data_IF_464845566645
#
_entry.id   IF_464845566645
#
_cell.length_a   1.000
_cell.length_b   1.000
_cell.length_c   1.000
_cell.angle_alpha   90.00
_cell.angle_beta   90.00
_cell.angle_gamma   90.00
#
_symmetry.space_group_name_H-M   'P 1'
#
loop_
_entity.id
_entity.type
_entity.pdbx_description
1 polymer ?
#
# COMPACT_ATOMS: atom_id res chain seq x y z
N UNK A 1 -31.41 -5.75 -0.59
CA UNK A 1 -30.35 -4.58 -0.73
C UNK A 1 -30.68 -3.35 0.17
N UNK A 2 -29.19 -3.42 0.82
CA UNK A 2 -29.29 -2.26 1.34
C UNK A 2 -29.70 -0.92 0.94
N UNK A 3 -30.48 -0.27 1.25
CA UNK A 3 -31.13 0.86 0.91
C UNK A 3 -30.33 2.34 1.06
N UNK A 4 -29.57 2.56 0.44
CA UNK A 4 -28.80 3.59 0.46
C UNK A 4 -29.19 4.53 -0.49
N UNK A 5 -29.60 5.94 0.52
CA UNK A 5 -29.93 6.74 -0.14
C UNK A 5 -29.10 8.09 -0.61
N UNK A 6 -28.20 7.26 -2.07
CA UNK A 6 -27.31 8.12 -2.35
C UNK A 6 -26.97 9.39 -3.21
N UNK A 7 -26.48 10.49 -2.50
CA UNK A 7 -26.06 11.80 -3.80
C UNK A 7 -24.77 11.47 -4.30
N UNK A 8 -24.98 11.65 -5.26
CA UNK A 8 -23.18 11.75 -6.54
C UNK A 8 -23.53 13.19 -7.00
N UNK A 9 -22.41 14.12 -6.32
CA UNK A 9 -22.40 15.26 -6.98
C UNK A 9 -21.39 15.60 -7.35
N UNK A 10 -20.89 16.49 -8.86
CA UNK A 10 -19.77 16.88 -9.47
C UNK A 10 -19.40 18.41 -9.02
N UNK A 11 -17.99 18.12 -8.04
CA UNK A 11 -17.98 19.36 -7.50
C UNK A 11 -17.35 20.34 -8.79
N UNK A 12 -17.94 21.62 -8.80
CA UNK A 12 -17.75 23.10 -9.57
C UNK A 12 -17.45 24.07 -9.21
N UNK A 13 -15.81 24.59 -9.04
CA UNK A 13 -14.92 24.06 -9.88
C UNK A 13 -14.03 22.97 -9.49
N UNK A 14 -13.53 22.30 -10.47
CA UNK A 14 -12.44 21.16 -10.18
C UNK A 14 -11.94 21.94 -8.89
N UNK A 15 -11.40 21.12 -8.01
CA UNK A 15 -10.66 21.09 -7.27
C UNK A 15 -9.49 19.74 -6.75
N UNK A 16 -8.85 19.68 -6.70
CA UNK A 16 -7.94 18.45 -6.83
C UNK A 16 -7.98 18.31 -5.42
N UNK A 17 -8.00 16.57 -4.65
CA UNK A 17 -8.61 15.74 -3.46
C UNK A 17 -6.97 16.23 -2.80
N UNK A 18 -6.02 16.35 -3.34
CA UNK A 18 -4.96 16.61 -2.77
C UNK A 18 -5.01 18.40 -1.60
N UNK A 19 -5.41 19.44 -2.56
CA UNK A 19 -6.30 20.68 -1.85
C UNK A 19 -7.08 20.52 -1.10
N UNK A 20 -8.48 19.60 -1.44
CA UNK A 20 -9.23 19.31 -0.84
C UNK A 20 -9.47 18.89 0.98
N UNK A 21 -8.35 17.87 0.94
CA UNK A 21 -7.57 17.23 1.76
C UNK A 21 -7.28 17.87 3.22
N UNK A 22 -6.68 19.06 2.67
CA UNK A 22 -6.45 20.16 3.97
C UNK A 22 -6.98 20.47 4.81
N UNK A 23 -8.84 20.68 4.32
CA UNK A 23 -9.88 21.22 4.97
C UNK A 23 -10.31 19.61 5.47
N UNK A 24 -9.99 18.41 5.53
CA UNK A 24 -10.12 17.21 6.40
C UNK A 24 -9.67 16.24 7.39
N UNK A 25 -8.01 16.99 7.12
CA UNK A 25 -7.09 16.12 7.38
C UNK A 25 -6.80 15.93 9.24
N UNK A 26 -7.91 17.60 9.98
CA UNK A 26 -8.13 16.87 11.46
C UNK A 26 -9.60 16.04 11.68
N UNK A 27 -9.99 16.06 10.57
CA UNK A 27 -11.56 14.95 10.89
C UNK A 27 -10.80 13.31 11.75
N UNK A 28 -11.42 13.32 12.78
CA UNK A 28 -11.04 11.96 13.46
C UNK A 28 -11.18 10.74 12.13
N UNK A 29 -9.94 10.14 12.15
CA UNK A 29 -9.91 8.47 11.05
C UNK A 29 -9.61 9.43 9.36
N UNK A 30 -9.90 10.64 9.33
CA UNK A 30 -9.66 11.28 7.67
C UNK A 30 -8.81 9.77 7.07
N UNK A 31 -9.01 9.73 5.89
CA UNK A 31 -7.69 9.45 5.48
C UNK A 31 -8.00 9.78 3.89
N UNK A 32 -6.48 9.81 3.10
CA UNK A 32 -6.75 10.04 1.85
C UNK A 32 -5.61 8.86 0.87
N UNK A 33 -6.42 8.35 0.14
CA UNK A 33 -5.18 7.37 -0.80
C UNK A 33 -5.32 8.53 -1.89
N UNK A 34 -3.89 8.42 -2.66
CA UNK A 34 -3.51 9.77 -3.22
C UNK A 34 -2.84 9.31 -4.78
N UNK A 35 -3.10 9.50 -5.76
CA UNK A 35 -2.61 8.91 -6.83
C UNK A 35 -1.83 10.76 -7.46
N UNK A 36 -0.42 10.83 -6.83
CA UNK A 36 0.33 12.12 -7.28
C UNK A 36 0.80 11.94 -8.50
N UNK A 37 1.62 10.50 -8.98
CA UNK A 37 1.80 10.33 -9.67
C UNK A 37 0.84 10.01 -10.88
N UNK A 38 0.30 10.44 -11.78
CA UNK A 38 -0.57 10.59 -13.20
C UNK A 38 -0.35 9.59 -14.28
N UNK A 39 -0.59 8.66 -14.29
CA UNK A 39 -0.52 7.67 -15.40
C UNK A 39 -1.11 6.39 -15.42
N UNK A 40 -0.78 5.17 -16.08
CA UNK A 40 -1.44 4.04 -16.42
C UNK A 40 -2.22 3.46 -15.01
N UNK A 41 -1.31 3.53 -14.00
CA UNK A 41 -2.16 3.01 -12.63
C UNK A 41 -2.62 4.36 -12.00
N UNK A 42 -2.26 5.03 -11.46
CA UNK A 42 -2.23 5.90 -10.96
C UNK A 42 -3.66 7.07 -11.45
N UNK A 43 -4.64 7.17 -11.14
CA UNK A 43 -5.89 7.41 -11.73
C UNK A 43 -6.57 8.44 -10.88
N UNK A 44 -7.11 7.58 -9.62
CA UNK A 44 -8.22 8.31 -8.96
C UNK A 44 -7.43 8.28 -7.51
N UNK A 45 -7.58 9.74 -7.15
CA UNK A 45 -7.02 10.21 -5.26
C UNK A 45 -8.42 9.82 -4.65
N UNK A 46 -8.98 9.20 -3.28
CA UNK A 46 -10.15 9.38 -2.65
C UNK A 46 -9.82 9.70 -1.15
N UNK A 47 -10.66 10.36 -0.26
CA UNK A 47 -10.70 10.33 0.30
C UNK A 47 -11.74 10.29 1.30
N UNK A 48 -11.79 9.80 2.59
CA UNK A 48 -12.60 9.02 3.34
C UNK A 48 -12.97 9.65 4.53
N UNK A 49 -14.33 10.55 4.39
CA UNK A 49 -14.66 11.18 5.32
C UNK A 49 -15.98 10.94 6.10
N UNK A 50 -16.61 11.19 7.73
CA UNK A 50 -17.38 10.61 8.29
C UNK A 50 -17.59 9.11 8.39
N UNK A 51 -16.71 8.48 8.81
CA UNK A 51 -16.47 7.39 9.51
C UNK A 51 -17.77 6.64 10.16
N UNK A 52 -17.84 5.46 9.66
CA UNK A 52 -19.22 5.02 10.57
C UNK A 52 -18.96 3.79 11.37
N UNK A 53 -17.54 2.49 10.61
CA UNK A 53 -17.54 1.14 11.05
C UNK A 53 -15.91 1.34 10.85
N UNK A 54 -15.71 0.65 12.00
CA UNK A 54 -13.71 0.97 12.31
C UNK A 54 -13.98 -0.69 12.46
N UNK A 55 -12.73 -1.46 11.90
CA UNK A 55 -12.94 -3.00 12.08
C UNK A 55 -11.57 -3.45 12.40
N UNK A 56 -11.47 -3.42 13.50
CA UNK A 56 -9.58 -3.45 14.08
C UNK A 56 -9.35 -5.01 14.21
N UNK A 57 -8.21 -5.33 13.95
CA UNK A 57 -7.68 -6.58 14.53
C UNK A 57 -6.06 -6.44 14.95
N UNK A 58 -5.51 -7.02 16.20
CA UNK A 58 -4.80 -6.18 16.77
C UNK A 58 -4.36 -7.97 17.40
N UNK A 59 -3.23 -8.13 18.16
CA UNK A 59 -2.91 -9.44 19.57
C UNK A 59 -4.26 -9.68 20.51
N UNK A 60 -4.75 -8.58 20.71
CA UNK A 60 -5.89 -8.54 21.67
C UNK A 60 -6.76 -8.84 21.11
N UNK A 61 -7.34 -9.52 20.11
CA UNK A 61 -8.37 -9.98 19.36
C UNK A 61 -8.56 -8.66 18.28
N UNK A 62 -10.40 -8.92 17.78
CA UNK A 62 -11.03 -8.39 17.15
C UNK A 62 -11.95 -7.14 17.61
N UNK A 63 -11.94 -6.15 17.18
CA UNK A 63 -12.83 -5.05 17.44
C UNK A 63 -13.44 -4.39 16.29
N UNK A 64 -14.69 -3.58 16.74
CA UNK A 64 -16.15 -3.13 16.04
C UNK A 64 -16.10 -1.75 16.63
N UNK A 65 -15.33 -0.77 15.97
CA UNK A 65 -16.28 0.75 17.13
C UNK A 65 -15.37 0.30 18.54
N UNK A 66 -14.26 0.25 18.48
CA UNK A 66 -13.36 0.07 19.99
C UNK A 66 -13.92 -1.15 20.90
N UNK A 67 -15.22 -1.65 20.31
CA UNK A 67 -15.91 -2.59 21.21
C UNK A 67 -15.06 -4.08 20.53
N UNK A 68 -14.48 -5.01 21.51
CA UNK A 68 -14.23 -6.34 21.66
C UNK A 68 -14.88 -7.16 21.18
N UNK A 69 -14.90 -7.94 20.24
CA UNK A 69 -15.78 -9.08 19.67
C UNK A 69 -15.35 -10.10 19.90
N UNK A 70 -15.78 -11.54 20.33
CA UNK A 70 -15.60 -12.21 20.84
C UNK A 70 -16.70 -13.85 19.60
N UNK A 71 -17.70 -13.36 19.17
CA UNK A 71 -18.67 -14.34 18.77
C UNK A 71 -17.89 -14.85 17.16
N UNK A 72 -17.24 -13.99 16.39
CA UNK A 72 -16.28 -14.21 14.68
C UNK A 72 -15.50 -13.47 15.49
N UNK A 73 -14.55 -14.07 14.54
CA UNK A 73 -13.37 -13.67 13.65
C UNK A 73 -13.26 -12.58 12.99
N UNK A 74 -12.30 -11.36 12.95
CA UNK A 74 -12.70 -10.43 11.82
C UNK A 74 -12.64 -10.80 10.75
N UNK A 75 -12.18 -12.07 10.23
CA UNK A 75 -12.46 -12.71 8.93
C UNK A 75 -13.61 -12.97 8.44
N UNK A 76 -14.50 -13.52 9.41
CA UNK A 76 -15.98 -13.85 9.40
C UNK A 76 -16.60 -12.88 9.55
N UNK A 77 -16.40 -12.32 9.81
CA UNK A 77 -17.75 -10.79 10.54
C UNK A 77 -17.21 -9.91 9.15
N UNK A 78 -16.20 -9.65 8.19
CA UNK A 78 -15.89 -8.84 6.86
C UNK A 78 -16.13 -9.75 6.07
N UNK A 79 -16.15 -10.93 6.20
CA UNK A 79 -17.29 -12.04 4.73
C UNK A 79 -18.92 -11.81 5.32
N UNK A 80 -19.07 -11.75 6.44
CA UNK A 80 -20.85 -11.29 6.54
C UNK A 80 -21.22 -9.98 5.91
N UNK A 81 -20.58 -9.17 6.79
CA UNK A 81 -21.05 -7.74 6.60
C UNK A 81 -20.61 -7.07 4.85
N UNK A 82 -19.54 -7.72 4.11
CA UNK A 82 -20.12 -7.59 2.36
C UNK A 82 -21.10 -8.40 1.96
N UNK A 83 -21.29 -9.74 2.31
CA UNK A 83 -22.45 -10.36 1.87
C UNK A 83 -24.09 -9.77 1.99
N UNK A 84 -23.77 -8.77 3.53
CA UNK A 84 -25.33 -8.44 3.47
C UNK A 84 -25.73 -7.24 2.98
N UNK A 85 -24.51 -6.32 2.65
CA UNK A 85 -24.40 -5.18 1.94
C UNK A 85 -24.16 -4.88 0.94
N UNK A 86 -24.11 -5.95 0.25
CA UNK A 86 -24.09 -5.78 -1.40
C UNK A 86 -24.69 -4.52 -1.73
N UNK A 87 -24.12 -3.70 -2.69
CA UNK A 87 -23.86 -2.56 -3.43
C UNK A 87 -23.94 -2.87 -4.71
N UNK A 88 -24.48 -1.58 -5.83
CA UNK A 88 -23.97 -1.88 -7.40
C UNK A 88 -23.54 -0.24 -7.43
N UNK A 89 -22.23 -0.49 -8.29
CA UNK A 89 -21.69 0.86 -8.96
C UNK A 89 -21.39 0.98 -10.19
N UNK A 90 -22.49 1.81 -10.76
CA UNK A 90 -23.28 1.87 -12.30
C UNK A 90 -22.49 3.48 -12.56
N UNK A 91 -21.79 4.24 -11.72
CA UNK A 91 -21.03 5.21 -11.77
C UNK A 91 -19.56 5.15 -12.82
N UNK A 92 -19.39 4.45 -13.00
CA UNK A 92 -17.42 4.16 -13.08
C UNK A 92 -17.08 4.86 -12.53
N UNK A 93 -16.67 5.32 -11.22
CA UNK A 93 -15.99 5.70 -10.15
C UNK A 93 -15.22 4.36 -9.58
N UNK A 94 -14.16 4.17 -8.83
CA UNK A 94 -13.60 3.37 -8.28
C UNK A 94 -13.98 2.54 -7.19
N UNK A 95 -15.28 3.81 -6.32
CA UNK A 95 -16.03 2.96 -5.47
C UNK A 95 -16.64 4.01 -4.75
N UNK A 96 -18.27 3.65 -4.86
CA UNK A 96 -19.13 4.38 -4.02
C UNK A 96 -19.13 4.31 -2.35
N UNK A 97 -18.76 3.17 -2.59
CA UNK A 97 -19.22 2.55 -0.60
C UNK A 97 -18.04 1.37 -0.44
N UNK A 98 -17.41 1.26 1.30
CA UNK A 98 -16.62 0.42 1.49
C UNK A 98 -16.20 0.68 2.56
N UNK A 99 -14.60 0.08 2.55
CA UNK A 99 -13.65 0.75 3.53
C UNK A 99 -12.37 0.77 2.92
N UNK A 100 -11.49 1.87 3.18
CA UNK A 100 -10.20 2.08 3.06
C UNK A 100 -9.48 1.68 4.90
N UNK A 101 -8.18 1.48 4.70
CA UNK A 101 -7.16 0.93 5.41
C UNK A 101 -5.99 0.08 5.17
N UNK A 102 -5.83 -0.60 6.10
CA UNK A 102 -4.50 -1.26 5.62
C UNK A 102 -4.35 -3.47 6.17
N UNK A 103 -3.61 -3.74 5.96
CA UNK A 103 -3.15 -5.21 6.30
C UNK A 103 -2.02 -5.13 6.38
N UNK A 104 -0.96 -5.38 7.73
CA UNK A 104 -0.06 -5.48 8.04
C UNK A 104 1.08 -6.79 7.61
N UNK A 105 2.18 -6.46 7.44
CA UNK A 105 2.57 -7.41 7.07
C UNK A 105 2.61 -8.91 7.80
N UNK A 106 2.60 -8.64 9.64
CA UNK A 106 2.07 -9.44 10.55
C UNK A 106 0.33 -10.24 10.21
N UNK A 107 0.02 -9.19 9.65
CA UNK A 107 -1.74 -10.12 9.58
C UNK A 107 -1.23 -11.19 8.79
N UNK A 108 -0.40 -10.92 7.70
CA UNK A 108 -0.42 -12.19 6.74
C UNK A 108 0.60 -13.56 7.25
N UNK A 109 1.65 -13.00 7.99
CA UNK A 109 2.46 -14.02 8.77
C UNK A 109 1.29 -14.72 9.67
N UNK A 110 0.42 -13.91 10.49
CA UNK A 110 -0.82 -14.54 11.66
C UNK A 110 -1.32 -15.84 10.51
N UNK A 111 -2.01 -15.35 9.27
CA UNK A 111 -2.80 -15.88 8.79
C UNK A 111 -2.03 -16.98 8.09
N UNK A 112 -0.62 -17.35 7.90
CA UNK A 112 -0.03 -18.15 7.67
C UNK A 112 0.93 -19.04 8.59
N UNK A 113 0.09 -18.86 10.18
CA UNK A 113 0.08 -19.14 11.53
C UNK A 113 2.01 -19.76 11.18
N UNK A 114 2.79 -18.47 10.72
CA UNK A 114 4.46 -18.79 11.18
C UNK A 114 4.08 -18.06 12.55
N UNK A 115 5.04 -18.62 13.60
CA UNK A 115 5.74 -18.01 14.23
C UNK A 115 6.65 -17.27 14.56
N UNK A 116 6.68 -16.21 15.54
CA UNK A 116 7.82 -14.95 15.92
C UNK A 116 7.82 -14.79 17.17
N UNK A 117 9.03 -14.79 17.18
CA UNK A 117 9.66 -14.26 18.72
C UNK A 117 10.34 -13.26 18.46
N UNK A 118 10.25 -12.33 17.60
CA UNK A 118 10.90 -11.14 17.28
C UNK A 118 10.31 -10.01 18.13
N UNK A 119 10.96 -9.20 18.58
CA UNK A 119 10.12 -7.64 18.99
C UNK A 119 10.06 -6.88 18.22
N UNK A 120 8.62 -6.18 18.47
CA UNK A 120 8.27 -5.22 18.13
C UNK A 120 9.21 -3.79 18.54
N UNK A 121 9.34 -3.19 17.51
CA UNK A 121 10.03 -1.48 17.37
C UNK A 121 8.67 -1.07 17.66
N UNK A 122 7.65 -0.96 17.55
CA UNK A 122 6.63 -0.44 17.16
C UNK A 122 5.39 -1.09 17.20
N UNK A 123 4.00 -1.13 17.93
CA UNK A 123 2.79 -1.49 17.99
C UNK A 123 1.92 -0.73 17.45
N UNK A 124 1.32 -1.42 16.42
CA UNK A 124 0.29 -1.23 15.79
C UNK A 124 -1.08 -2.03 15.26
N UNK A 125 -1.87 -2.29 15.28
CA UNK A 125 -3.22 -3.30 14.63
C UNK A 125 -2.60 -4.14 13.47
N UNK A 126 -2.53 -5.07 13.61
CA UNK A 126 -2.48 -6.14 12.42
C UNK A 126 -3.36 -5.39 11.28
N UNK A 127 -4.24 -5.04 11.28
CA UNK A 127 -5.25 -4.76 10.21
C UNK A 127 -6.55 -3.87 10.91
N UNK A 128 -6.65 -2.62 10.05
CA UNK A 128 -7.50 -1.29 10.25
C UNK A 128 -8.34 -1.26 9.09
N UNK A 129 -9.83 -1.40 9.14
CA UNK A 129 -10.35 -0.99 8.09
C UNK A 129 -11.52 -0.01 8.51
N UNK A 130 -11.66 1.25 7.85
CA UNK A 130 -12.62 2.29 8.27
C UNK A 130 -13.95 2.60 7.07
N UNK A 131 -15.38 2.09 7.29
CA UNK A 131 -16.12 2.38 6.62
C UNK A 131 -16.10 3.57 6.63
N UNK A 132 -16.17 4.51 5.49
CA UNK A 132 -16.91 5.81 5.14
C UNK A 132 -18.57 6.24 4.75
N UNK A 133 -19.17 7.36 5.39
CA UNK A 133 -20.56 7.36 5.01
C UNK A 133 -20.13 8.44 3.93
N UNK A 134 -19.12 9.10 3.19
CA UNK A 134 -18.61 10.03 2.29
C UNK A 134 -17.54 9.74 2.06
N UNK A 135 -16.95 10.18 0.58
CA UNK A 135 -16.13 10.29 -0.55
C UNK A 135 -15.80 11.22 -1.27
N UNK A 136 -15.18 11.82 -1.13
CA UNK A 136 -14.34 12.89 -1.99
C UNK A 136 -13.41 12.19 -3.19
N UNK A 137 -13.83 11.98 -4.76
CA UNK A 137 -12.90 10.91 -5.40
C UNK A 137 -13.11 12.10 -6.82
N UNK A 138 -11.30 12.31 -6.61
CA UNK A 138 -10.93 12.81 -7.81
C UNK A 138 -10.16 11.79 -8.97
N UNK A 139 -10.80 11.78 -10.04
CA UNK A 139 -10.16 11.77 -11.23
C UNK A 139 -9.29 12.34 -11.95
N UNK A 140 -8.19 12.24 -11.81
CA UNK A 140 -6.78 12.96 -12.02
C UNK A 140 -6.71 13.37 -13.18
N UNK A 141 -6.89 12.29 -14.31
CA UNK A 141 -6.62 12.31 -15.75
C UNK A 141 -8.10 13.27 -16.18
N UNK A 142 -9.08 12.83 -15.85
CA UNK A 142 -10.20 13.62 -16.28
C UNK A 142 -10.13 15.47 -15.90
N UNK A 143 -9.77 15.62 -14.17
CA UNK A 143 -9.76 16.80 -13.42
C UNK A 143 -10.60 16.99 -13.23
N UNK A 144 -11.85 15.62 -12.65
CA UNK A 144 -13.17 16.02 -12.07
C UNK A 144 -13.17 15.65 -10.69
N UNK A 145 -13.69 15.89 -9.49
CA UNK A 145 -13.64 15.81 -8.44
C UNK A 145 -14.99 15.47 -8.06
N UNK A 146 -15.81 14.40 -7.31
CA UNK A 146 -16.58 14.09 -7.07
C UNK A 146 -17.01 13.86 -5.59
N UNK A 147 -18.31 14.29 -4.85
CA UNK A 147 -18.72 14.17 -3.61
C UNK A 147 -19.45 13.13 -3.75
N UNK A 148 -19.16 11.92 -2.85
CA UNK A 148 -20.33 10.72 -2.75
C UNK A 148 -20.43 10.77 -1.09
N UNK A 149 -21.79 11.01 -1.02
CA UNK A 149 -22.55 10.34 -0.07
C UNK A 149 -23.39 9.56 0.30
N UNK A 150 -23.13 8.22 1.11
CA UNK A 150 -24.15 7.02 1.40
C UNK A 150 -25.50 7.57 1.96
N UNK A 151 -25.68 8.40 3.00
CA UNK A 151 -26.51 8.59 3.72
C UNK A 151 -26.98 7.59 4.98
N UNK A 152 -25.64 7.23 5.46
CA UNK A 152 -25.77 5.90 6.30
C UNK A 152 -25.88 7.05 7.70
N UNK A 153 -24.84 8.00 7.79
CA UNK A 153 -25.37 8.82 9.27
C UNK A 153 -26.26 9.80 9.49
N UNK A 154 -25.89 10.27 8.24
CA UNK A 154 -27.16 11.47 8.23
C UNK A 154 -27.56 11.45 6.72
N UNK A 155 -28.59 12.91 6.31
CA UNK A 155 -29.27 12.73 4.88
C UNK A 155 -28.03 13.36 4.13
N UNK A 156 -28.26 12.13 2.87
CA UNK A 156 -26.63 12.52 1.87
C UNK A 156 -26.71 13.88 0.88
N UNK A 157 -28.02 14.45 1.43
CA UNK A 157 -28.28 16.15 0.22
C UNK A 157 -27.42 17.13 1.58
N UNK A 158 -27.98 16.79 3.34
CA UNK A 158 -27.18 17.86 3.74
C UNK A 158 -26.06 17.28 4.28
N UNK A 159 -25.37 16.15 3.98
CA UNK A 159 -23.86 15.69 4.26
C UNK A 159 -23.11 16.63 3.23
N UNK A 160 -23.91 16.54 1.61
CA UNK A 160 -22.79 17.12 0.58
C UNK A 160 -23.10 19.03 1.04
N UNK A 161 -23.93 19.24 1.12
CA UNK A 161 -24.08 20.69 1.56
C UNK A 161 -23.48 21.11 2.47
N UNK A 162 -23.22 20.41 3.62
CA UNK A 162 -22.13 20.44 4.80
C UNK A 162 -20.92 20.87 4.34
N UNK A 163 -20.01 19.55 3.76
CA UNK A 163 -18.71 19.98 2.74
C UNK A 163 -18.87 21.05 1.80
N UNK A 164 -19.66 21.29 1.05
CA UNK A 164 -19.43 22.41 0.27
C UNK A 164 -19.85 24.04 0.95
N UNK A 165 -20.12 23.96 1.95
CA UNK A 165 -20.27 25.19 3.22
C UNK A 165 -18.70 25.10 3.58
N UNK A 166 -18.40 23.81 4.15
CA UNK A 166 -17.08 23.95 4.73
C UNK A 166 -15.67 24.58 3.79
N UNK A 167 -16.20 24.01 2.38
CA UNK A 167 -15.00 24.16 1.20
C UNK A 167 -15.30 25.87 0.69
N UNK A 168 -16.11 26.58 0.95
CA UNK A 168 -16.26 27.96 0.76
C UNK A 168 -15.67 28.60 1.97
N UNK A 169 -16.26 28.71 3.19
CA UNK A 169 -15.49 28.78 4.41
C UNK A 169 -14.23 29.69 4.59
N UNK A 170 -13.24 28.35 4.50
CA UNK A 170 -12.27 28.06 4.90
C UNK A 170 -11.17 28.36 3.61
N UNK A 171 -11.37 29.62 2.63
CA UNK A 171 -10.88 29.59 1.34
C UNK A 171 -10.31 31.32 2.07
N UNK A 172 -10.47 31.81 3.34
CA UNK A 172 -9.74 32.94 3.98
C UNK A 172 -8.81 32.58 5.01
N UNK A 173 -8.40 31.30 5.02
CA UNK A 173 -7.24 31.19 5.85
C UNK A 173 -6.08 30.83 5.34
N UNK A 174 -5.25 31.42 4.59
CA UNK A 174 -3.80 31.22 4.60
C UNK A 174 -2.74 30.54 5.44
N UNK A 175 -2.91 28.74 5.22
CA UNK A 175 -1.72 28.65 6.46
C UNK A 175 -0.36 29.20 5.59
N UNK A 176 0.47 28.99 7.22
CA UNK A 176 1.91 29.61 6.93
C UNK A 176 2.58 28.12 6.91
N UNK A 177 3.12 27.86 5.26
CA UNK A 177 3.81 26.89 5.55
C UNK A 177 5.09 27.22 6.81
N UNK A 178 5.40 26.30 7.46
CA UNK A 178 6.56 26.20 8.53
C UNK A 178 8.01 26.49 7.42
N UNK A 179 8.25 27.46 7.11
CA UNK A 179 9.71 27.22 6.18
C UNK A 179 10.82 27.05 6.98
N UNK A 180 11.17 25.83 7.25
CA UNK A 180 12.24 25.18 8.39
C UNK A 180 12.87 23.80 7.63
N UNK A 181 14.45 23.68 7.57
CA UNK A 181 14.80 22.35 7.81
C UNK A 181 14.78 21.97 9.28
N UNK A 182 14.52 20.64 9.12
CA UNK A 182 14.56 19.56 10.51
C UNK A 182 15.57 19.13 10.61
N UNK A 183 16.49 18.53 11.17
CA UNK A 183 17.41 17.71 11.44
C UNK A 183 16.69 16.62 11.83
N UNK A 184 17.52 15.25 11.57
CA UNK A 184 16.95 13.93 11.88
C UNK A 184 17.81 13.42 12.54
N UNK A 185 17.72 12.63 13.47
CA UNK A 185 18.35 11.27 13.86
C UNK A 185 17.97 9.95 13.19
N UNK A 186 18.90 9.09 12.77
CA UNK A 186 18.40 7.51 12.72
C UNK A 186 19.25 6.62 13.17
N UNK A 187 18.62 5.69 13.36
CA UNK A 187 18.54 4.51 14.44
C UNK A 187 18.48 3.43 13.66
N UNK A 188 19.33 2.33 12.53
CA UNK A 188 19.32 1.35 12.00
C UNK A 188 18.75 0.14 13.60
N UNK A 189 18.07 -0.66 12.65
CA UNK A 189 18.28 -1.60 13.49
C UNK A 189 18.97 -2.55 13.49
N UNK A 190 20.01 -2.78 12.27
CA UNK A 190 21.04 -3.47 11.82
C UNK A 190 22.23 -2.75 11.75
N UNK A 191 23.03 -2.99 12.27
CA UNK A 191 24.63 -2.49 11.89
C UNK A 191 25.06 -3.13 10.41
N UNK A 192 25.71 -2.40 9.77
CA UNK A 192 26.03 -3.08 8.40
C UNK A 192 26.30 -4.17 8.05
N UNK A 193 27.77 -4.26 8.98
CA UNK A 193 28.29 -5.86 8.89
C UNK A 193 27.35 -7.19 9.63
N UNK A 194 26.26 -6.66 10.33
CA UNK A 194 25.24 -8.09 10.44
C UNK A 194 24.25 -8.08 9.39
N UNK A 195 24.04 -6.86 8.73
CA UNK A 195 23.01 -6.85 7.98
C UNK A 195 23.64 -7.72 6.58
N UNK A 196 24.71 -7.78 6.28
CA UNK A 196 25.98 -8.49 5.77
C UNK A 196 25.84 -9.60 5.60
N UNK A 197 25.89 -10.08 6.86
CA UNK A 197 25.80 -11.49 7.42
C UNK A 197 24.75 -11.99 7.29
N UNK A 198 23.49 -11.37 7.78
CA UNK A 198 22.25 -12.39 7.58
C UNK A 198 21.83 -12.48 5.97
N UNK A 199 22.24 -10.90 5.12
CA UNK A 199 22.14 -11.83 3.68
C UNK A 199 22.99 -12.58 3.14
N UNK A 200 24.24 -12.94 3.43
CA UNK A 200 25.26 -14.03 3.24
C UNK A 200 24.58 -15.61 3.61
N UNK A 201 24.05 -15.34 4.84
CA UNK A 201 22.90 -16.45 5.48
C UNK A 201 22.17 -16.77 4.65
N UNK A 202 20.98 -15.49 3.90
CA UNK A 202 20.24 -15.91 2.99
C UNK A 202 20.50 -16.49 1.41
N UNK A 203 21.46 -16.46 1.37
CA UNK A 203 22.40 -16.74 0.18
C UNK A 203 22.47 -18.30 0.02
N UNK A 204 23.18 -18.62 1.66
CA UNK A 204 23.39 -19.83 1.83
C UNK A 204 22.33 -20.82 1.78
N UNK A 205 21.22 -20.49 2.58
CA UNK A 205 19.57 -21.12 1.69
C UNK A 205 19.58 -20.77 0.58
N UNK A 206 19.80 -20.17 -0.41
CA UNK A 206 19.64 -20.07 -1.58
C UNK A 206 19.76 -21.13 -2.25
N UNK A 207 21.46 -21.24 -1.93
CA UNK A 207 22.49 -22.39 -2.41
C UNK A 207 21.99 -23.75 -2.31
N UNK A 208 21.92 -23.51 -0.98
CA UNK A 208 21.50 -25.22 -0.13
C UNK A 208 19.94 -25.67 -1.03
N UNK A 209 19.54 -24.66 -1.54
CA UNK A 209 17.79 -25.42 -2.50
C UNK A 209 16.70 -24.86 -1.37
N UNK A 210 16.96 -24.78 0.12
CA UNK A 210 15.98 -24.39 0.78
C UNK A 210 14.76 -23.55 -0.06
N UNK A 211 15.27 -22.22 -0.85
CA UNK A 211 14.56 -21.23 -1.19
C UNK A 211 15.30 -20.56 -2.75
N UNK A 212 14.39 -20.24 -3.54
CA UNK A 212 15.07 -19.44 -4.65
C UNK A 212 15.32 -18.08 -4.66
N UNK A 213 14.41 -17.09 -3.64
CA UNK A 213 14.77 -15.96 -3.57
C UNK A 213 13.88 -15.24 -2.36
N UNK A 214 14.64 -14.33 -1.63
CA UNK A 214 14.14 -14.06 -0.41
C UNK A 214 13.97 -11.98 -0.76
N UNK A 215 13.26 -11.93 -0.15
CA UNK A 215 13.39 -10.39 0.50
C UNK A 215 14.23 -9.86 1.78
N UNK A 216 15.37 -9.32 1.98
CA UNK A 216 15.76 -8.55 3.19
C UNK A 216 15.36 -7.48 4.06
N UNK A 217 15.48 -7.59 4.86
CA UNK A 217 14.85 -5.71 4.95
C UNK A 217 15.66 -5.67 6.21
N UNK A 218 15.74 -4.20 6.57
CA UNK A 218 15.85 -3.32 7.96
C UNK A 218 15.14 -2.51 8.04
N UNK A 219 14.86 -1.86 9.24
CA UNK A 219 14.27 -0.88 9.86
C UNK A 219 14.91 0.08 10.38
N UNK A 220 14.44 1.61 9.86
CA UNK A 220 14.89 2.84 10.55
C UNK A 220 14.26 3.58 11.54
N UNK A 221 14.61 3.74 12.62
CA UNK A 221 13.90 4.73 13.76
C UNK A 221 14.55 5.89 13.36
N UNK A 222 13.53 6.94 13.03
CA UNK A 222 13.65 8.25 12.34
C UNK A 222 13.59 9.41 13.32
N UNK A 223 14.19 10.16 14.16
CA UNK A 223 13.61 11.39 15.08
C UNK A 223 13.40 12.19 14.44
N UNK A 224 12.18 13.12 14.00
CA UNK A 224 11.69 14.27 13.27
C UNK A 224 10.83 14.86 13.95
N UNK A 225 11.01 16.28 14.06
CA UNK A 225 9.89 17.43 14.33
C UNK A 225 8.83 17.95 13.47
N UNK A 226 9.24 17.40 12.20
CA UNK A 226 8.32 17.65 11.31
C UNK A 226 6.48 16.57 11.55
N UNK A 227 5.80 16.99 11.02
CA UNK A 227 4.45 17.04 11.28
C UNK A 227 4.45 15.70 10.24
N UNK A 228 3.42 14.54 10.58
CA UNK A 228 3.54 13.46 9.22
C UNK A 228 2.90 14.35 8.43
N UNK A 229 1.62 15.17 8.49
CA UNK A 229 1.35 15.51 7.04
C UNK A 229 2.20 16.50 6.49
N UNK A 230 2.79 17.31 7.22
CA UNK A 230 3.95 17.77 6.21
C UNK A 230 5.32 17.20 5.48
N UNK A 231 5.74 15.74 6.17
CA UNK A 231 6.36 14.73 5.15
C UNK A 231 5.32 14.37 4.08
N UNK A 232 4.31 14.01 4.41
CA UNK A 232 2.83 13.60 3.07
C UNK A 232 2.97 14.48 2.24
N UNK A 233 2.83 15.58 1.94
CA UNK A 233 2.48 16.72 1.48
C UNK A 233 4.17 17.18 0.69
N UNK A 234 5.13 16.88 0.86
CA UNK A 234 6.94 17.15 0.41
C UNK A 234 6.96 15.74 -0.08
N UNK A 235 6.48 14.88 0.12
CA UNK A 235 7.29 13.00 -0.07
C UNK A 235 6.01 13.37 -1.20
N UNK A 236 4.93 13.74 -1.14
CA UNK A 236 4.18 13.65 -2.69
C UNK A 236 4.46 14.80 -3.84
N UNK A 237 5.08 16.08 -3.18
CA UNK A 237 5.71 16.62 -4.38
C UNK A 237 6.74 16.36 -4.75
N UNK A 238 7.89 16.07 -4.00
CA UNK A 238 9.46 15.57 -4.58
C UNK A 238 9.55 13.65 -5.36
N UNK A 239 8.54 13.13 -4.67
CA UNK A 239 8.40 11.96 -4.97
C UNK A 239 6.91 11.29 -5.45
N UNK A 240 6.74 12.09 -6.51
CA UNK A 240 5.09 11.46 -7.12
C UNK A 240 5.04 9.90 -7.07
N UNK A 241 3.59 9.48 -6.93
CA UNK A 241 3.62 7.64 -6.80
C UNK A 241 2.18 7.58 -7.48
N UNK A 242 1.61 6.43 -7.78
CA UNK A 242 0.72 5.92 -8.31
C UNK A 242 -0.51 5.45 -6.79
N UNK A 243 0.48 4.95 -5.73
CA UNK A 243 -0.24 4.73 -4.83
C UNK A 243 0.36 5.30 -3.05
N UNK A 244 0.05 6.33 -3.35
CA UNK A 244 0.89 7.24 -2.19
C UNK A 244 -0.90 7.17 -1.27
N UNK A 245 -0.37 8.02 0.04
CA UNK A 245 -1.21 8.01 0.56
C UNK A 245 -1.13 8.91 2.41
N UNK A 246 -2.04 8.89 3.09
CA UNK A 246 -2.04 9.61 4.48
C UNK A 246 -3.03 9.36 5.46
N UNK A 247 -3.01 8.55 5.93
CA UNK A 247 -3.84 7.91 6.96
C UNK A 247 -3.68 8.80 8.32
N UNK A 248 -4.46 8.96 9.40
CA UNK A 248 -4.51 9.42 10.68
C UNK A 248 -5.32 8.51 11.29
N UNK A 249 -5.00 7.52 12.49
CA UNK A 249 -5.62 6.71 13.51
C UNK A 249 -5.90 7.01 14.58
N UNK A 250 -4.81 8.48 14.91
CA UNK A 250 -5.20 9.09 16.09
C UNK A 250 -3.94 8.66 16.73
N UNK A 251 -3.30 7.43 17.61
CA UNK A 251 -2.57 6.97 17.74
C UNK A 251 -0.97 6.90 16.97
N UNK A 252 -1.18 6.91 16.10
CA UNK A 252 -0.37 6.79 14.59
C UNK A 252 -0.76 7.07 13.56
N UNK A 253 0.19 7.64 12.82
CA UNK A 253 -0.11 8.51 11.12
C UNK A 253 1.12 7.50 10.12
N UNK A 254 0.31 7.34 8.90
CA UNK A 254 1.11 6.29 7.66
C UNK A 254 1.18 7.57 7.05
N UNK A 255 2.25 7.43 6.17
CA UNK A 255 2.99 8.42 5.03
C UNK A 255 3.42 7.32 3.73
N UNK A 256 2.71 7.34 3.12
CA UNK A 256 2.69 6.41 1.94
C UNK A 256 3.14 7.17 0.73
N UNK A 257 3.54 6.58 -0.01
CA UNK A 257 4.29 6.87 -1.68
C UNK A 257 4.78 5.89 -2.26
N UNK A 258 3.56 4.66 -2.48
CA UNK A 258 4.59 3.14 -2.63
C UNK A 258 4.28 3.55 -4.51
N UNK A 259 4.86 3.14 -5.33
CA UNK A 259 4.99 3.18 -6.64
C UNK A 259 4.24 1.55 -6.77
N UNK A 260 4.42 0.32 -5.73
CA UNK A 260 3.82 -1.20 -6.38
C UNK A 260 2.23 -1.60 -6.17
N UNK A 261 1.72 -1.84 -7.21
CA UNK A 261 0.25 -2.32 -7.20
C UNK A 261 0.47 -3.72 -6.38
N UNK A 262 0.23 -3.95 -4.98
CA UNK A 262 -0.11 -5.48 -4.74
C UNK A 262 -1.30 -6.57 -5.65
N UNK A 263 -2.72 -5.65 -5.26
CA UNK A 263 -3.55 -6.69 -6.10
C UNK A 263 -5.12 -5.70 -6.60
N UNK A 264 -5.32 -5.63 -7.75
CA UNK A 264 -7.01 -5.26 -8.03
C UNK A 264 -7.56 -6.16 -8.22
N UNK A 265 -9.00 -5.77 -7.81
CA UNK A 265 -10.14 -6.69 -8.62
C UNK A 265 -11.30 -5.75 -9.01
N UNK A 266 -11.65 -6.15 -10.02
CA UNK A 266 -12.62 -5.07 -11.04
C UNK A 266 -13.70 -6.51 -11.38
N UNK A 267 -14.73 -6.10 -10.71
CA UNK A 267 -16.10 -7.14 -11.28
C UNK A 267 -15.47 -8.38 -11.48
N UNK A 268 -15.15 -9.24 -10.17
CA UNK A 268 -14.00 -10.29 -10.22
C UNK A 268 -13.14 -10.67 -11.36
N UNK A 269 -12.56 -9.82 -12.43
CA UNK A 269 -11.02 -9.36 -12.67
C UNK A 269 -10.35 -9.43 -11.71
N UNK A 270 -9.61 -9.95 -11.31
CA UNK A 270 -8.37 -9.85 -10.22
C UNK A 270 -6.80 -9.62 -11.81
N UNK A 271 -6.20 -9.22 -10.76
CA UNK A 271 -4.92 -8.62 -11.82
C UNK A 271 -3.67 -7.90 -10.43
N UNK A 272 -2.58 -8.89 -10.66
CA UNK A 272 -1.77 -8.35 -10.00
C UNK A 272 -0.36 -7.66 -10.83
N UNK A 273 0.51 -6.77 -10.60
CA UNK A 273 1.32 -5.99 -11.19
C UNK A 273 3.06 -6.17 -10.53
N UNK A 274 3.78 -7.28 -10.27
CA UNK A 274 4.77 -6.89 -9.42
C UNK A 274 6.03 -6.32 -10.65
N UNK A 275 6.83 -5.66 -9.97
CA UNK A 275 8.18 -5.04 -10.36
C UNK A 275 9.25 -5.73 -9.70
N UNK A 276 9.91 -5.50 -11.12
CA UNK A 276 11.20 -5.96 -10.77
C UNK A 276 12.45 -5.55 -11.11
N UNK A 277 13.74 -5.30 -10.81
CA UNK A 277 14.69 -4.21 -11.92
C UNK A 277 14.21 -2.67 -11.79
N UNK A 278 15.11 -1.87 -11.88
CA UNK A 278 15.16 -0.13 -11.96
C UNK A 278 16.11 0.03 -12.01
N UNK A 279 16.14 1.25 -13.42
CA UNK A 279 16.99 1.97 -13.47
C UNK A 279 16.89 3.54 -13.79
N UNK A 280 17.55 4.04 -13.10
CA UNK A 280 17.55 5.84 -13.41
C UNK A 280 17.41 6.12 -15.07
N UNK A 281 16.76 7.43 -15.20
CA UNK A 281 16.64 7.94 -16.62
C UNK A 281 18.01 8.59 -16.59
N UNK A 282 18.36 8.79 -17.91
CA UNK A 282 19.68 9.56 -18.51
C UNK A 282 19.72 10.77 -18.37
N UNK A 283 20.37 11.46 -18.57
CA UNK A 283 20.53 12.90 -19.00
C UNK A 283 20.43 13.10 -20.10
N UNK A 284 20.77 12.43 -20.87
CA UNK A 284 20.95 12.79 -22.84
C UNK A 284 19.66 11.83 -23.16
N UNK A 285 19.19 12.11 -24.10
CA UNK A 285 18.47 10.64 -25.15
C UNK A 285 19.33 9.28 -25.54
N UNK A 286 20.58 9.35 -25.44
CA UNK A 286 21.48 8.37 -26.03
C UNK A 286 21.59 7.71 -24.40
N UNK A 287 21.81 8.01 -23.36
CA UNK A 287 21.99 7.46 -21.85
C UNK A 287 20.98 7.07 -21.48
N UNK A 288 19.72 7.44 -21.63
CA UNK A 288 18.33 7.39 -21.18
C UNK A 288 18.00 5.78 -21.95
N UNK A 289 17.95 5.62 -23.46
CA UNK A 289 17.87 4.36 -24.26
C UNK A 289 19.01 3.43 -23.47
N UNK A 290 19.88 3.61 -23.79
CA UNK A 290 21.37 2.98 -22.57
C UNK A 290 20.85 2.22 -21.52
N UNK A 291 20.07 2.80 -20.56
CA UNK A 291 20.11 2.58 -19.43
C UNK A 291 18.68 1.79 -19.49
N UNK A 292 17.05 2.16 -20.40
CA UNK A 292 16.37 1.73 -21.22
C UNK A 292 16.54 -0.44 -21.19
N UNK A 293 17.91 -0.07 -22.27
CA UNK A 293 18.13 -0.87 -23.04
C UNK A 293 19.04 -2.50 -21.95
N UNK A 294 19.82 -1.53 -21.28
CA UNK A 294 20.47 -2.46 -19.81
C UNK A 294 19.34 -3.10 -18.77
N UNK A 295 18.23 -2.33 -18.55
CA UNK A 295 16.55 -2.96 -17.88
C UNK A 295 16.57 -4.13 -18.59
N UNK A 296 16.13 -3.78 -20.12
CA UNK A 296 15.36 -4.62 -20.82
C UNK A 296 16.47 -6.10 -21.15
N UNK A 297 17.43 -6.16 -21.08
CA UNK A 297 18.57 -7.22 -21.50
C UNK A 297 18.90 -7.76 -20.32
N UNK A 298 19.00 -7.07 -19.12
CA UNK A 298 19.28 -7.80 -17.89
C UNK A 298 18.43 -8.87 -17.47
N UNK A 299 19.46 -10.00 -18.08
CA UNK A 299 18.86 -11.52 -17.53
C UNK A 299 18.83 -11.78 -15.98
N UNK A 300 19.66 -11.22 -15.18
CA UNK A 300 18.69 -11.37 -13.85
C UNK A 300 17.98 -10.79 -13.01
N UNK A 301 17.51 -9.71 -13.72
CA UNK A 301 15.90 -8.77 -13.30
C UNK A 301 14.81 -9.71 -13.69
N UNK A 302 15.01 -10.25 -15.08
CA UNK A 302 14.62 -11.10 -16.02
C UNK A 302 14.16 -12.23 -14.83
N UNK A 303 15.37 -13.10 -14.51
CA UNK A 303 14.94 -14.13 -13.67
C UNK A 303 14.11 -13.70 -12.49
N UNK A 304 14.93 -12.79 -11.58
CA UNK A 304 14.04 -12.34 -10.30
C UNK A 304 12.63 -12.32 -10.23
N UNK A 305 12.30 -11.69 -11.72
CA UNK A 305 10.85 -11.14 -12.11
C UNK A 305 10.02 -12.49 -12.21
N UNK A 306 11.04 -13.56 -13.20
CA UNK A 306 9.93 -14.30 -13.24
C UNK A 306 9.73 -15.39 -12.16
N UNK A 307 10.58 -15.50 -11.38
CA UNK A 307 9.85 -16.40 -9.83
C UNK A 307 9.17 -15.78 -9.31
N UNK A 308 9.06 -14.06 -8.96
CA UNK A 308 7.77 -13.59 -8.76
C UNK A 308 6.60 -13.55 -9.24
N UNK A 309 6.44 -14.21 -10.53
CA UNK A 309 5.26 -14.21 -11.62
C UNK A 309 5.09 -15.48 -11.58
N UNK A 310 6.01 -16.46 -11.06
CA UNK A 310 5.25 -17.74 -11.23
C UNK A 310 4.50 -18.01 -9.61
N UNK A 311 5.38 -17.62 -8.64
CA UNK A 311 4.37 -17.23 -7.14
C UNK A 311 3.29 -16.65 -7.43
N UNK A 312 3.39 -15.58 -7.30
CA UNK A 312 1.58 -14.67 -7.93
C UNK A 312 0.88 -15.42 -8.78
N UNK A 313 1.21 -16.38 -9.78
CA UNK A 313 -0.03 -17.53 -10.55
C UNK A 313 0.13 -18.60 -9.67
N UNK A 314 0.72 -19.19 -8.75
CA UNK A 314 0.15 -20.04 -7.86
C UNK A 314 -0.64 -19.58 -7.24
N UNK A 315 -0.57 -18.15 -6.44
CA UNK A 315 -1.23 -17.85 -5.55
C UNK A 315 -2.95 -17.66 -6.06
N UNK A 316 -2.99 -16.82 -7.09
CA UNK A 316 -3.89 -16.64 -8.32
C UNK A 316 -4.69 -17.93 -8.37
N UNK A 317 -4.04 -19.13 -9.04
CA UNK A 317 -4.31 -20.40 -9.10
C UNK A 317 -5.49 -21.14 -7.38
N UNK A 318 -4.94 -20.81 -6.84
CA UNK A 318 -6.15 -21.06 -5.36
C UNK A 318 -7.20 -20.89 -5.10
N UNK A 319 -7.35 -19.60 -5.92
CA UNK A 319 -9.03 -18.91 -6.03
C UNK A 319 -9.56 -18.89 -7.19
N UNK A 320 -8.77 -18.40 -8.21
CA UNK A 320 -9.25 -18.13 -9.60
C UNK A 320 -10.08 -19.22 -10.45
N UNK A 321 -10.71 -19.10 -11.29
CA UNK A 321 -11.50 -20.11 -12.32
C UNK A 321 -10.28 -20.74 -12.94
N UNK A 322 -10.47 -22.45 -13.01
CA UNK A 322 -9.38 -23.10 -13.80
C UNK A 322 -8.78 -22.56 -15.11
N UNK A 323 -7.76 -22.15 -15.20
CA UNK A 323 -7.45 -21.65 -16.55
C UNK A 323 -7.95 -20.67 -17.26
N UNK A 324 -8.43 -19.38 -15.49
CA UNK A 324 -7.91 -18.12 -16.21
C UNK A 324 -7.02 -17.28 -15.71
N UNK A 325 -6.05 -17.67 -15.37
CA UNK A 325 -4.76 -17.42 -14.48
C UNK A 325 -3.87 -17.33 -16.13
N UNK A 326 -3.56 -16.03 -16.40
CA UNK A 326 -2.83 -15.69 -17.16
C UNK A 326 -1.95 -14.62 -17.12
N UNK A 327 -0.31 -14.73 -18.06
CA UNK A 327 0.48 -13.33 -17.87
C UNK A 327 -0.10 -12.61 -19.08
N UNK A 328 -0.35 -11.56 -18.84
CA UNK A 328 -0.77 -10.78 -19.89
C UNK A 328 0.54 -9.65 -20.37
N UNK A 329 1.40 -9.70 -19.63
CA UNK A 329 2.89 -8.58 -19.83
C UNK A 329 3.59 -9.54 -18.94
N UNK A 330 4.62 -9.54 -19.89
CA UNK A 330 6.08 -10.30 -19.39
C UNK A 330 7.44 -9.45 -19.95
N UNK A 331 7.99 -9.16 -18.75
CA UNK A 331 9.57 -8.43 -19.27
C UNK A 331 9.05 -7.01 -19.59
N UNK A 332 7.96 -6.06 -19.74
CA UNK A 332 7.67 -5.31 -19.85
C UNK A 332 8.21 -3.74 -19.29
N UNK A 333 8.94 -3.04 -20.04
CA UNK A 333 9.66 -1.80 -19.70
C UNK A 333 8.92 -0.65 -19.39
N UNK A 334 8.35 -0.37 -18.65
CA UNK A 334 8.08 0.67 -18.01
C UNK A 334 8.48 2.31 -17.90
N UNK A 335 8.56 3.28 -18.56
CA UNK A 335 9.40 4.45 -18.02
C UNK A 335 8.52 5.51 -17.14
N UNK A 336 9.33 6.35 -16.42
CA UNK A 336 8.81 7.10 -15.30
C UNK A 336 9.51 8.27 -15.49
N UNK A 337 9.22 9.54 -14.98
CA UNK A 337 9.48 10.59 -14.93
C UNK A 337 10.95 10.54 -14.37
N UNK A 338 11.51 9.85 -13.53
CA UNK A 338 12.89 9.66 -13.12
C UNK A 338 13.75 8.25 -13.02
N UNK A 339 12.99 7.20 -13.43
CA UNK A 339 13.29 5.73 -13.67
C UNK A 339 12.68 5.07 -14.70
N UNK A 340 13.57 3.27 -15.18
CA UNK A 340 12.74 3.17 -15.52
C UNK A 340 12.32 1.58 -14.99
N UNK A 341 11.51 0.60 -14.97
CA UNK A 341 10.59 -0.34 -14.07
C UNK A 341 10.41 -1.37 -14.78
N UNK A 342 11.46 -2.71 -14.66
CA UNK A 342 10.72 -4.04 -15.38
C UNK A 342 9.67 -4.86 -14.78
N UNK A 343 8.45 -4.53 -15.32
CA UNK A 343 7.37 -5.06 -14.85
C UNK A 343 6.71 -6.43 -15.49
N UNK A 344 6.08 -7.12 -15.16
CA UNK A 344 4.84 -8.46 -15.50
C UNK A 344 3.54 -7.86 -15.02
N UNK A 345 2.77 -8.72 -15.80
CA UNK A 345 1.13 -8.28 -15.18
C UNK A 345 0.47 -9.64 -15.94
N UNK A 346 -0.13 -9.88 -14.44
CA UNK A 346 -0.75 -11.31 -14.49
C UNK A 346 -2.13 -11.34 -13.91
N UNK A 347 -3.32 -11.88 -14.42
CA UNK A 347 -4.62 -11.71 -14.62
C UNK A 347 -5.27 -13.17 -14.33
N UNK A 348 -6.04 -13.15 -13.48
CA UNK A 348 -7.08 -14.21 -13.35
C UNK A 348 -8.62 -13.71 -13.14
N UNK A 349 -9.45 -14.50 -13.57
CA UNK A 349 -10.90 -14.26 -12.95
C UNK A 349 -11.30 -15.08 -11.40
N UNK A 350 -11.97 -14.51 -10.78
CA UNK A 350 -12.17 -15.17 -9.45
C UNK A 350 -13.25 -16.20 -9.47
N UNK A 351 -13.04 -17.10 -8.75
CA UNK A 351 -14.27 -18.28 -8.60
C UNK A 351 -15.73 -17.49 -8.02
N UNK A 352 -16.84 -18.26 -8.33
CA UNK A 352 -18.10 -17.49 -8.15
C UNK A 352 -18.14 -17.50 -6.84
N UNK A 353 -17.88 -18.52 -5.89
CA UNK A 353 -18.34 -19.11 -4.53
C UNK A 353 -17.31 -17.92 -3.80
N UNK A 354 -16.02 -17.63 -4.17
CA UNK A 354 -14.93 -16.80 -3.44
C UNK A 354 -15.03 -15.28 -3.02
N UNK A 355 -14.78 -14.75 -2.60
CA UNK A 355 -14.76 -13.07 -1.91
C UNK A 355 -13.63 -12.82 -1.82
N UNK A 356 -13.64 -11.17 -1.96
CA UNK A 356 -12.35 -10.49 -1.63
C UNK A 356 -11.46 -10.77 -0.36
N UNK A 357 -12.30 -11.54 0.07
CA UNK A 357 -11.12 -11.70 1.87
C UNK A 357 -10.58 -13.39 1.32
N UNK A 358 -11.25 -14.40 0.55
CA UNK A 358 -10.77 -15.51 -0.02
C UNK A 358 -9.70 -15.09 -1.17
N UNK A 359 -9.39 -13.90 -1.69
CA UNK A 359 -8.07 -13.31 -2.76
C UNK A 359 -6.88 -13.37 -1.65
N UNK A 360 -7.41 -11.93 -0.61
CA UNK A 360 -6.54 -11.88 0.30
C UNK A 360 -5.83 -12.70 0.88
N UNK A 361 -6.61 -14.10 1.46
CA UNK A 361 -6.21 -15.17 2.46
C UNK A 361 -5.10 -16.16 1.25
N UNK A 362 -5.51 -15.82 -0.15
CA UNK A 362 -4.62 -16.51 -0.97
C UNK A 362 -3.40 -16.05 -1.26
N UNK A 363 -3.29 -14.81 -1.36
CA UNK A 363 -1.93 -14.06 -2.10
C UNK A 363 -1.60 -13.30 -0.97
N UNK A 364 -1.77 -13.16 -0.05
CA UNK A 364 -1.11 -12.24 1.15
C UNK A 364 -0.13 -13.16 2.23
N UNK A 365 0.72 -12.89 2.51
CA UNK A 365 1.83 -11.17 1.86
C UNK A 365 2.12 -11.47 0.39
N UNK A 366 2.06 -10.10 -0.70
CA UNK A 366 2.91 -10.24 -1.58
C UNK A 366 4.22 -11.31 -1.97
N UNK A 367 4.16 -11.49 -3.28
CA UNK A 367 5.40 -12.63 -3.58
C UNK A 367 7.25 -11.63 -3.72
N UNK A 368 6.40 -10.46 -4.22
CA UNK A 368 7.59 -9.55 -4.23
C UNK A 368 8.04 -9.36 -3.49
N UNK A 369 8.01 -9.57 -2.27
CA UNK A 369 8.25 -9.14 -1.26
C UNK A 369 8.82 -9.69 0.26
N UNK A 370 8.59 -10.98 -0.29
CA UNK A 370 8.52 -12.24 0.71
C UNK A 370 9.24 -12.95 -0.03
N UNK A 371 9.12 -14.50 -1.09
CA UNK A 371 10.35 -15.03 -1.35
C UNK A 371 9.59 -16.48 -2.05
N UNK A 372 10.23 -17.21 -2.75
CA UNK A 372 9.66 -18.68 -3.15
C UNK A 372 10.69 -19.51 -3.10
N UNK A 373 9.78 -20.88 -2.22
CA UNK A 373 8.55 -21.14 -1.86
C UNK A 373 8.35 -19.76 -0.44
N UNK A 374 7.01 -19.41 -0.53
CA UNK A 374 6.53 -18.18 0.02
C UNK A 374 6.75 -18.86 1.75
N UNK A 375 6.32 -19.84 2.21
CA UNK A 375 6.00 -19.90 3.45
C UNK A 375 7.24 -19.83 4.13
N UNK A 376 8.05 -21.11 3.33
CA UNK A 376 9.69 -20.85 3.93
C UNK A 376 10.80 -19.93 3.86
N UNK A 377 10.27 -19.04 3.01
CA UNK A 377 11.08 -17.91 2.89
C UNK A 377 10.53 -16.61 3.79
N UNK A 378 9.17 -16.92 4.08
CA UNK A 378 8.75 -16.10 5.62
C UNK A 378 9.31 -16.56 6.69
N UNK A 379 9.35 -17.86 6.95
CA UNK A 379 10.22 -18.20 8.11
C UNK A 379 11.44 -18.32 8.10
N UNK A 380 12.78 -17.73 7.18
CA UNK A 380 14.00 -17.31 7.39
C UNK A 380 13.76 -16.28 7.37
N UNK A 381 13.17 -14.88 6.71
CA UNK A 381 13.04 -13.94 7.25
C UNK A 381 12.66 -13.52 8.66
N UNK A 382 11.87 -14.69 9.12
CA UNK A 382 11.95 -14.52 10.87
C UNK A 382 12.65 -14.59 11.01
N UNK A 383 13.25 -15.68 11.03
CA UNK A 383 14.89 -15.90 11.89
C UNK A 383 15.78 -15.53 11.47
N UNK A 384 16.07 -14.28 10.72
CA UNK A 384 17.33 -13.75 9.71
C UNK A 384 16.86 -12.11 10.41
N UNK A 385 16.19 -11.98 10.24
CA UNK A 385 15.68 -10.36 10.36
C UNK A 385 15.58 -9.82 12.14
N UNK A 386 15.85 -8.72 12.62
CA UNK A 386 16.00 -8.15 13.77
C UNK A 386 14.87 -7.98 14.45
N UNK A 387 13.75 -7.76 13.50
CA UNK A 387 12.63 -7.18 14.51
C UNK A 387 11.39 -7.32 13.56
N UNK A 388 10.31 -7.73 13.87
CA UNK A 388 9.18 -7.75 13.19
C UNK A 388 8.81 -6.40 11.99
N UNK A 389 8.52 -6.12 11.19
CA UNK A 389 7.82 -5.42 9.89
C UNK A 389 6.82 -5.24 9.76
N UNK A 390 6.10 -5.24 10.53
CA UNK A 390 4.77 -4.49 11.17
C UNK A 390 4.24 -4.23 10.07
N UNK A 391 4.08 -2.38 9.78
CA UNK A 391 3.18 -2.10 8.57
C UNK A 391 3.64 -2.42 7.28
N UNK A 392 5.33 -2.11 7.60
CA UNK A 392 5.93 -2.34 6.18
C UNK A 392 5.88 -3.68 5.33
N UNK A 393 6.07 -3.38 3.79
CA UNK A 393 5.24 -5.20 3.17
C UNK A 393 4.04 -5.30 3.14
N UNK A 394 3.21 -4.74 4.37
CA UNK A 394 1.85 -5.13 4.24
C UNK A 394 1.34 -4.21 3.01
N UNK A 395 -0.06 -4.10 3.45
CA UNK A 395 -0.79 -3.58 2.02
C UNK A 395 -1.39 -2.53 2.39
N UNK A 396 -2.23 -1.23 1.99
CA UNK A 396 -2.94 -0.37 1.84
C UNK A 396 -3.63 -0.07 1.00
N UNK A 397 -5.40 0.15 0.87
CA UNK A 397 -5.75 0.31 -0.23
C UNK A 397 -7.67 0.71 0.50
N UNK A 398 -8.12 0.13 -0.64
CA UNK A 398 -9.61 0.18 -0.46
C UNK A 398 -10.38 -1.59 -0.97
N UNK A 399 -11.66 -1.35 -0.34
CA UNK A 399 -12.45 -2.24 -0.71
C UNK A 399 -13.72 -2.16 -0.90
N UNK A 400 -14.91 -2.35 -1.73
CA UNK A 400 -15.92 -1.74 -1.78
C UNK A 400 -16.94 -2.88 -1.31
N UNK A 401 -18.12 -2.61 -1.46
CA UNK A 401 -19.45 -2.99 -1.38
C UNK A 401 -20.13 -3.99 -2.27
N UNK A 402 -19.65 -3.37 -3.71
CA UNK A 402 -19.48 -4.48 -4.88
C UNK A 402 -18.56 -5.27 -5.53
N UNK A 403 -17.60 -5.40 -4.35
CA UNK A 403 -16.69 -6.30 -4.35
C UNK A 403 -15.90 -5.96 -4.95
N UNK A 404 -15.33 -4.77 -5.44
CA UNK A 404 -14.07 -4.15 -6.22
C UNK A 404 -13.45 -4.06 -5.16
N UNK A 405 -11.64 -3.97 -5.23
CA UNK A 405 -10.57 -3.80 -4.41
C UNK A 405 -9.59 -2.97 -4.87
N UNK A 406 -8.72 -2.43 -4.85
CA UNK A 406 -7.52 -1.53 -5.35
C UNK A 406 -6.31 -1.63 -3.81
N UNK A 407 -5.38 -2.63 -3.77
CA UNK A 407 -4.15 -2.55 -2.85
C UNK A 407 -2.78 -2.30 -3.37
N UNK A 408 -1.95 -1.76 -2.55
CA UNK A 408 -0.30 -1.25 -2.88
C UNK A 408 0.13 -2.72 -1.90
N UNK A 409 1.46 -2.80 -2.13
CA UNK A 409 2.60 -2.96 -1.29
C UNK A 409 2.81 -1.85 -0.56
N UNK A 410 2.97 -1.97 0.74
CA UNK A 410 3.49 -1.23 1.84
C UNK A 410 5.46 -0.84 1.22
N UNK A 411 5.70 -0.29 0.34
CA UNK A 411 6.94 0.33 0.78
C UNK A 411 7.15 1.80 0.44
N UNK A 412 8.35 2.50 0.26
CA UNK A 412 8.31 3.92 0.34
C UNK A 412 7.53 4.35 1.40
N UNK A 413 7.32 3.98 2.32
CA UNK A 413 6.01 4.39 3.57
C UNK A 413 7.10 4.68 4.85
N UNK A 414 6.24 5.65 5.51
CA UNK A 414 7.30 5.96 6.84
C UNK A 414 5.50 5.82 8.10
N UNK A 415 5.90 5.15 9.12
CA UNK A 415 5.16 4.77 9.77
C UNK A 415 5.60 6.46 11.53
N UNK A 416 4.83 6.76 11.46
CA UNK A 416 4.91 8.04 12.58
C UNK A 416 4.37 7.83 13.92
N UNK A 417 4.58 6.95 15.13
CA UNK A 417 3.77 7.23 16.43
C UNK A 417 4.87 7.65 17.60
N UNK A 418 4.45 7.67 18.37
CA UNK A 418 5.11 8.28 20.59
C UNK A 418 6.11 9.42 19.49
N UNK A 419 5.97 10.16 18.29
CA UNK A 419 7.23 10.98 17.76
C UNK A 419 7.98 10.74 17.67
N UNK A 420 8.14 9.17 16.85
CA UNK A 420 9.30 8.42 15.75
C UNK A 420 8.65 8.15 14.72
N UNK A 421 9.48 8.15 13.85
CA UNK A 421 9.14 7.61 12.17
C UNK A 421 9.66 6.38 12.51
N UNK A 422 8.95 5.09 11.69
CA UNK A 422 9.90 4.08 11.79
C UNK A 422 9.36 3.54 10.23
N UNK A 423 10.77 3.78 9.14
CA UNK A 423 10.66 3.40 8.07
C UNK A 423 11.39 1.80 7.54
N UNK A 424 10.67 0.76 7.31
CA UNK A 424 11.55 -0.18 6.78
C UNK A 424 12.21 -0.11 4.88
N UNK A 425 13.29 -0.64 4.72
CA UNK A 425 13.90 -0.69 3.42
C UNK A 425 14.22 -2.26 3.26
N UNK A 426 14.83 -2.98 1.98
CA UNK A 426 14.98 -3.93 1.88
C UNK A 426 15.19 -4.02 0.13
N UNK A 427 15.74 -5.50 -0.16
CA UNK A 427 15.86 -5.68 -1.48
C UNK A 427 15.62 -7.54 -1.33
N UNK A 428 15.12 -7.56 -2.48
CA UNK A 428 15.62 -8.81 -3.32
C UNK A 428 16.72 -9.47 -3.36
N UNK A 429 16.97 -10.66 -2.99
CA UNK A 429 18.20 -11.63 -2.19
C UNK A 429 18.32 -12.79 -3.27
N UNK A 430 19.01 -13.24 -4.70
CA UNK A 430 19.16 -14.03 -4.92
C UNK A 430 20.74 -14.97 -4.56
N UNK A 431 21.33 -16.10 -5.01
CA UNK A 431 22.56 -15.84 -5.15
C UNK A 431 23.07 -15.30 -6.09
N UNK A 432 23.19 -14.36 -6.68
CA UNK A 432 24.01 -13.53 -7.37
C UNK A 432 24.24 -12.22 -6.43
N UNK A 433 23.53 -12.01 -5.66
CA UNK A 433 23.84 -10.81 -5.10
C UNK A 433 24.74 -10.55 -3.84
N UNK A 434 25.44 -8.89 -4.42
CA UNK A 434 26.46 -8.93 -3.66
C UNK A 434 26.59 -8.17 -2.25
N UNK A 435 26.86 -8.79 -1.21
CA UNK A 435 26.65 -7.73 -0.12
C UNK A 435 26.40 -6.63 0.18
N UNK A 436 27.66 -5.83 -0.28
CA UNK A 436 27.57 -4.27 -0.27
C UNK A 436 26.46 -3.60 -0.96
N UNK A 437 26.62 -3.93 -2.48
CA UNK A 437 25.38 -3.43 -2.62
C UNK A 437 24.17 -3.74 -2.29
N UNK A 438 23.67 -4.84 -2.26
CA UNK A 438 22.23 -5.21 -1.07
C UNK A 438 22.28 -4.48 -0.05
N UNK A 439 23.50 -4.11 0.71
CA UNK A 439 23.11 -3.20 2.06
C UNK A 439 23.04 -1.40 1.93
N UNK A 440 24.01 -1.38 0.37
CA UNK A 440 23.56 0.34 -0.22
C UNK A 440 22.40 0.75 -0.93
N UNK A 441 21.66 -0.05 -0.88
CA UNK A 441 20.34 -0.83 -2.08
C UNK A 441 19.39 0.11 -0.82
N UNK A 442 19.50 -0.51 0.51
CA UNK A 442 18.35 -0.12 1.24
C UNK A 442 18.22 1.49 1.51
N UNK A 443 19.41 1.55 1.77
CA UNK A 443 19.95 3.44 2.14
C UNK A 443 19.41 4.49 0.88
N UNK A 444 19.60 3.87 -0.21
CA UNK A 444 19.23 4.63 -1.54
C UNK A 444 17.71 3.90 -1.26
N UNK A 445 17.06 3.28 -1.20
CA UNK A 445 15.10 3.20 -0.95
C UNK A 445 14.98 4.24 -0.03
N UNK A 446 15.59 4.25 1.33
CA UNK A 446 15.37 5.29 2.28
C UNK A 446 15.24 6.91 1.64
N UNK A 447 16.54 6.98 1.05
CA UNK A 447 16.71 8.63 0.34
C UNK A 447 15.18 9.08 0.55
N UNK A 448 14.13 9.19 -0.49
CA UNK A 448 13.42 10.20 -0.60
C UNK A 448 12.61 10.09 0.69
N UNK A 449 12.17 9.24 0.86
CA UNK A 449 11.84 9.60 2.66
C UNK A 449 12.22 10.02 3.45
N UNK A 450 13.78 9.86 3.60
CA UNK A 450 14.17 10.79 5.07
C UNK A 450 14.00 12.37 4.72
N UNK A 451 14.59 12.47 2.94
CA UNK A 451 14.77 13.74 2.48
C UNK A 451 13.32 15.00 3.17
N UNK A 452 12.14 14.16 2.54
CA UNK A 452 10.86 14.58 2.81
C UNK A 452 10.77 14.67 4.79
N UNK A 453 11.67 14.39 5.40
CA UNK A 453 11.49 14.32 6.98
C UNK A 453 12.25 15.46 7.78
N UNK A 454 13.38 16.25 6.70
CA UNK A 454 13.84 16.70 6.66
C UNK A 454 13.52 18.49 6.57
#
# INVERSE_FOLDING_TARGET
MYNINRVIKKLTPHRSAAELFKYFSDEKECVFLDSSLVNGLGRYSIIGVRPYLKLVKDDHGFFINEQKVSELSFEEYLKKYLSEHKDQNKSGLPMLSGAIGYFSYEYGRKLMEIPSHKENLVTIPDAVLVFYDMYIIEDCHEKKTFLVANGITEDAEKLIESVEKRLTEVLLEKEQVADGSFNIEITPNFKKEEYKQAVDEMIRYIIEGDIYITNMTQQLEVKSNKKPLDVFYDLRENNPSPFGGYMDYGDFQIVCASPERFLKMKKGHVNTRPIKGTRKRGETLEEDLLMRNELKNSEKDKSELLMIVDLERNDLNRVCKPGSVNVTELFTVEEYATVFHLVSDIEGVLQENKTIMDLLEATFPGGSITGAPKYRAMEIIDELENNRRNLYTGSIGYLTLDGDCDFNIVIRTALHKDGMYYLGVGGGITAESDLEFEYEETLQKAKAVLEAMK
#
